data_IF_470408969681
#
_entry.id   IF_470408969681
#
_cell.length_a   1.000
_cell.length_b   1.000
_cell.length_c   1.000
_cell.angle_alpha   90.00
_cell.angle_beta   90.00
_cell.angle_gamma   90.00
#
_symmetry.space_group_name_H-M   'P 1'
#
loop_
_entity.id
_entity.type
_entity.pdbx_description
1 polymer ?
#
# COMPACT_ATOMS: atom_id res chain seq x y z
N UNK A 1 11.02 19.58 10.77
CA UNK A 1 10.74 18.55 10.57
C UNK A 1 9.68 17.70 9.90
N UNK A 2 9.50 17.25 8.48
CA UNK A 2 8.66 17.36 7.54
C UNK A 2 8.19 15.72 8.38
N UNK A 3 6.83 15.60 8.78
CA UNK A 3 6.88 13.75 9.36
C UNK A 3 6.36 13.22 7.78
N UNK A 4 7.10 12.34 7.78
CA UNK A 4 6.97 10.81 7.27
C UNK A 4 5.44 10.70 6.64
N UNK A 5 5.05 11.23 5.51
CA UNK A 5 3.66 10.91 4.96
C UNK A 5 3.41 9.98 4.05
N UNK A 6 4.57 9.35 4.10
CA UNK A 6 5.04 7.94 3.10
C UNK A 6 4.74 6.55 3.50
N UNK A 7 5.00 6.19 4.47
CA UNK A 7 4.80 4.65 5.03
C UNK A 7 3.07 4.76 5.85
N UNK A 8 2.18 5.06 5.47
CA UNK A 8 0.74 4.44 6.29
C UNK A 8 1.17 2.59 6.82
N UNK A 9 1.53 1.47 5.91
CA UNK A 9 1.84 0.85 6.63
C UNK A 9 2.65 0.26 7.79
N UNK A 10 3.55 1.42 8.17
CA UNK A 10 4.29 1.61 9.22
C UNK A 10 3.77 1.93 10.55
N UNK A 11 2.78 3.35 10.27
CA UNK A 11 1.99 3.88 11.24
C UNK A 11 0.79 2.97 11.57
N UNK A 12 0.19 2.41 10.82
CA UNK A 12 -0.88 1.18 10.76
C UNK A 12 -0.01 0.18 11.51
N UNK A 13 1.55 -0.47 11.26
CA UNK A 13 1.81 -1.37 12.33
C UNK A 13 2.05 -1.11 14.00
N UNK A 14 2.76 0.25 14.11
CA UNK A 14 2.69 1.10 15.17
C UNK A 14 1.70 1.44 16.20
N UNK A 15 0.19 1.47 15.46
CA UNK A 15 -0.66 2.17 15.78
C UNK A 15 -1.62 0.21 16.35
N UNK A 16 -1.13 -0.41 15.63
CA UNK A 16 -1.46 -2.30 16.25
C UNK A 16 -0.61 -2.57 17.13
N UNK A 17 0.26 -2.06 17.20
CA UNK A 17 1.35 -2.11 18.48
C UNK A 17 1.05 -1.61 19.88
N UNK A 18 0.17 -0.46 19.69
CA UNK A 18 -0.14 0.01 20.78
C UNK A 18 -1.51 -0.23 21.12
N UNK A 19 -2.23 -0.45 20.44
CA UNK A 19 -3.88 -1.25 20.52
C UNK A 19 -3.86 -2.51 21.51
N UNK A 20 -2.79 -3.27 20.88
CA UNK A 20 -2.40 -4.25 21.67
C UNK A 20 -1.48 -4.59 22.89
N UNK A 21 -1.17 -3.05 23.26
CA UNK A 21 -0.15 -2.68 24.45
C UNK A 21 1.01 -3.57 24.65
N UNK A 22 1.61 -3.78 23.67
CA UNK A 22 3.00 -4.25 23.33
C UNK A 22 4.04 -2.81 22.46
N UNK A 23 5.30 -3.83 23.13
CA UNK A 23 5.93 -2.07 22.46
C UNK A 23 6.42 -2.49 20.88
N UNK A 24 6.19 -1.08 20.23
CA UNK A 24 6.59 -1.04 19.15
C UNK A 24 8.21 -1.52 18.33
N UNK A 25 8.34 -2.83 18.61
CA UNK A 25 9.97 -3.20 18.59
C UNK A 25 9.45 -3.46 16.86
N UNK A 26 10.52 -3.96 16.42
CA UNK A 26 10.42 -4.07 14.75
C UNK A 26 9.96 -5.66 14.26
N UNK A 27 10.19 -6.33 15.46
CA UNK A 27 9.62 -8.26 15.49
C UNK A 27 7.81 -8.00 15.32
N UNK A 28 7.46 -7.10 16.45
CA UNK A 28 5.94 -6.75 16.80
C UNK A 28 5.17 -6.25 15.49
N UNK A 29 6.05 -4.83 14.91
CA UNK A 29 5.58 -4.37 13.57
C UNK A 29 5.52 -5.31 12.43
N UNK A 30 6.59 -6.35 12.15
CA UNK A 30 6.46 -7.40 11.07
C UNK A 30 5.56 -8.46 11.51
N UNK A 31 5.31 -8.43 12.69
CA UNK A 31 3.75 -9.38 13.16
C UNK A 31 2.80 -9.12 12.87
N UNK A 32 2.62 -7.86 13.70
CA UNK A 32 1.70 -7.11 12.80
C UNK A 32 1.17 -6.76 11.49
N UNK A 33 2.22 -6.90 10.67
CA UNK A 33 2.25 -6.42 8.99
C UNK A 33 1.91 -8.12 8.41
N UNK A 34 2.38 -8.80 9.03
CA UNK A 34 2.68 -10.27 8.55
C UNK A 34 2.85 -10.43 7.08
N UNK A 35 1.77 -10.90 6.47
CA UNK A 35 1.89 -11.35 4.75
C UNK A 35 1.54 -9.77 4.21
N UNK A 36 1.25 -9.32 4.80
CA UNK A 36 1.13 -7.74 3.88
C UNK A 36 2.39 -7.06 4.22
N UNK A 37 3.22 -7.52 4.33
CA UNK A 37 5.01 -6.51 4.73
C UNK A 37 5.12 -7.24 3.21
N UNK A 38 4.92 -8.19 2.55
CA UNK A 38 5.58 -8.80 1.62
C UNK A 38 4.49 -8.36 -0.04
N UNK A 39 3.86 -7.67 0.45
CA UNK A 39 2.77 -6.79 -0.80
C UNK A 39 3.32 -5.14 -1.25
N UNK A 40 3.96 -5.13 0.18
CA UNK A 40 4.55 -3.30 0.14
C UNK A 40 5.91 -3.35 -0.72
N UNK A 41 5.49 -2.43 -1.97
CA UNK A 41 6.83 -1.81 -2.87
C UNK A 41 7.95 -1.62 -2.30
N UNK A 42 8.51 -1.71 -1.56
CA UNK A 42 10.31 -1.05 -1.23
C UNK A 42 10.91 -1.02 -2.75
N UNK A 43 10.70 -1.65 -3.28
CA UNK A 43 11.86 -0.77 -4.64
C UNK A 43 11.35 0.03 -4.99
N UNK A 44 10.11 0.63 -5.37
CA UNK A 44 9.52 1.54 -6.01
C UNK A 44 9.60 3.31 -4.86
N UNK A 45 10.13 2.52 -3.52
CA UNK A 45 10.54 3.64 -2.76
C UNK A 45 12.11 4.30 -3.26
N UNK A 46 12.28 5.64 -3.54
CA UNK A 46 13.69 5.96 -3.60
C UNK A 46 14.87 5.49 -2.44
N UNK A 47 15.85 5.20 -3.05
CA UNK A 47 16.70 4.35 -2.48
C UNK A 47 17.12 5.24 -0.84
N UNK A 48 17.17 6.72 -1.21
CA UNK A 48 17.18 7.92 0.00
C UNK A 48 16.33 7.57 1.04
N UNK A 49 15.13 7.83 0.69
CA UNK A 49 13.89 7.47 1.29
C UNK A 49 14.21 6.02 2.09
N UNK A 50 14.57 4.98 1.28
CA UNK A 50 15.07 3.89 1.86
C UNK A 50 15.68 3.80 2.96
N UNK A 51 16.69 4.26 2.84
CA UNK A 51 17.56 4.05 3.31
C UNK A 51 17.48 4.53 4.92
N UNK A 52 16.70 5.72 4.82
CA UNK A 52 16.86 6.75 5.90
C UNK A 52 15.80 6.69 6.68
N UNK A 53 14.36 6.01 6.29
CA UNK A 53 12.82 6.14 6.89
C UNK A 53 12.60 4.69 6.88
N UNK A 54 13.62 3.47 6.24
CA UNK A 54 12.71 2.17 6.19
C UNK A 54 13.45 1.46 6.81
N UNK A 55 14.78 0.99 6.41
CA UNK A 55 16.17 0.58 7.12
C UNK A 55 16.21 0.46 8.68
N UNK A 56 16.28 1.68 9.49
CA UNK A 56 16.11 2.17 10.58
C UNK A 56 14.76 1.63 11.51
N UNK A 57 13.55 1.06 10.65
CA UNK A 57 12.56 0.55 11.68
C UNK A 57 12.58 -0.97 11.64
N UNK A 58 13.62 -1.69 11.15
CA UNK A 58 14.51 -2.93 11.32
C UNK A 58 13.54 -3.77 10.44
N UNK A 59 12.45 -3.88 9.79
CA UNK A 59 11.52 -4.53 9.64
C UNK A 59 11.76 -5.60 8.85
N UNK A 60 13.04 -5.26 8.28
CA UNK A 60 13.25 -6.22 6.49
C UNK A 60 13.99 -6.61 7.34
N UNK A 61 14.25 -8.23 6.57
CA UNK A 61 15.32 -9.08 7.24
C UNK A 61 16.85 -8.15 6.44
N UNK A 62 17.98 -8.73 6.89
CA UNK A 62 19.33 -8.42 5.96
C UNK A 62 19.28 -8.36 4.38
N UNK A 63 18.62 -10.01 4.19
CA UNK A 63 18.24 -10.14 2.81
C UNK A 63 17.29 -9.54 1.84
N UNK A 64 16.23 -9.10 2.74
CA UNK A 64 15.04 -8.45 1.98
C UNK A 64 15.76 -6.78 1.88
N UNK A 65 16.79 -6.80 2.94
CA UNK A 65 17.10 -5.01 2.80
C UNK A 65 18.23 -5.01 1.76
N UNK A 66 19.03 -6.48 1.44
CA UNK A 66 20.25 -6.37 0.60
C UNK A 66 19.40 -6.29 -1.12
N UNK A 67 18.19 -7.25 -1.08
CA UNK A 67 17.56 -6.84 -2.31
C UNK A 67 17.02 -6.11 -2.79
N UNK A 68 16.53 -5.14 -2.13
CA UNK A 68 16.27 -3.68 -2.36
C UNK A 68 17.28 -2.79 -3.22
N UNK A 69 18.76 -2.83 -1.98
CA UNK A 69 19.68 -2.14 -2.85
C UNK A 69 19.98 -2.33 -4.26
N UNK A 70 20.05 -3.98 -4.20
CA UNK A 70 20.53 -4.54 -5.73
C UNK A 70 19.65 -3.68 -6.79
N UNK A 71 18.44 -4.09 -6.58
CA UNK A 71 17.20 -3.41 -6.71
C UNK A 71 17.93 -1.61 -7.93
N UNK A 72 18.09 -1.15 -6.94
CA UNK A 72 18.94 0.35 -7.45
C UNK A 72 19.97 0.50 -7.90
N UNK A 73 20.79 -0.76 -7.81
CA UNK A 73 21.96 -0.79 -8.44
C UNK A 73 22.08 -1.33 -9.93
N UNK A 74 20.73 -1.68 -10.45
CA UNK A 74 21.32 -2.37 -12.05
C UNK A 74 20.63 -0.83 -12.31
N UNK A 75 20.96 -0.67 -13.83
CA UNK A 75 20.73 0.34 -14.64
C UNK A 75 19.58 -0.06 -15.24
N UNK A 76 18.87 -1.09 -15.89
CA UNK A 76 17.71 -1.26 -15.81
C UNK A 76 16.66 -1.44 -14.99
N UNK A 77 16.79 -1.44 -13.51
CA UNK A 77 15.38 -2.07 -12.70
C UNK A 77 15.21 -3.46 -13.18
N UNK A 78 15.30 -4.09 -13.16
CA UNK A 78 14.65 -5.49 -14.26
C UNK A 78 14.11 -5.93 -13.33
N UNK A 79 12.91 -5.70 -13.17
CA UNK A 79 11.75 -6.19 -12.46
C UNK A 79 11.89 -8.25 -12.43
N UNK A 80 12.55 -8.71 -12.31
CA UNK A 80 12.67 -10.38 -12.10
C UNK A 80 13.48 -10.74 -13.65
N UNK A 81 15.19 -11.07 -13.36
CA UNK A 81 15.56 -11.92 -13.50
C UNK A 81 15.75 -12.80 -12.15
N UNK A 82 15.31 -13.59 -12.14
CA UNK A 82 14.85 -14.61 -11.10
C UNK A 82 16.20 -15.50 -10.57
N UNK A 83 16.44 -15.48 -11.79
CA UNK A 83 18.09 -16.74 -11.41
C UNK A 83 19.12 -16.13 -10.72
N UNK A 84 19.21 -14.57 -10.95
CA UNK A 84 20.39 -13.68 -10.37
C UNK A 84 20.03 -13.10 -9.16
N UNK A 85 18.83 -12.78 -8.78
CA UNK A 85 18.05 -12.70 -7.54
C UNK A 85 16.47 -12.58 -7.07
N UNK A 86 16.21 -13.77 -6.38
CA UNK A 86 15.21 -13.83 -5.95
C UNK A 86 14.56 -12.60 -5.48
N UNK A 87 13.55 -11.56 -6.20
CA UNK A 87 13.43 -10.64 -5.52
C UNK A 87 11.87 -10.91 -4.94
N UNK A 88 12.01 -10.39 -3.44
CA UNK A 88 10.87 -11.00 -1.99
C UNK A 88 9.58 -10.22 -2.30
N UNK A 89 10.14 -8.83 -2.93
CA UNK A 89 8.80 -8.06 -3.22
C UNK A 89 8.66 -7.12 -4.43
N UNK A 90 7.44 -6.95 -4.61
CA UNK A 90 6.59 -6.19 -5.67
C UNK A 90 7.68 -4.84 -6.33
N UNK A 91 8.32 -5.45 -7.51
CA UNK A 91 8.22 -3.85 -8.41
C UNK A 91 7.96 -3.48 -9.48
N UNK A 92 6.76 -4.07 -9.64
CA UNK A 92 6.00 -3.47 -10.98
C UNK A 92 5.54 -2.04 -10.39
N UNK A 93 4.88 -1.17 -11.35
CA UNK A 93 4.07 -0.02 -10.45
C UNK A 93 2.65 -0.71 -10.72
N UNK A 94 1.55 -0.15 -10.29
CA UNK A 94 0.30 -0.36 -9.64
C UNK A 94 -0.10 -0.40 -11.51
N UNK A 95 -0.73 -1.52 -11.60
CA UNK A 95 -1.11 -1.88 -12.88
C UNK A 95 -1.33 -0.63 -14.32
N UNK A 96 -0.31 -0.79 -15.08
CA UNK A 96 -0.70 -0.28 -16.56
C UNK A 96 -1.65 -1.29 -16.79
N UNK A 97 -1.91 -2.69 -16.65
CA UNK A 97 -2.44 -3.41 -17.47
C UNK A 97 -3.77 -3.49 -18.00
N UNK A 98 -4.67 -2.50 -17.83
CA UNK A 98 -5.96 -2.30 -17.91
C UNK A 98 -5.54 -2.37 -19.55
N UNK A 99 -6.37 -3.65 -20.34
CA UNK A 99 -7.08 -3.54 -22.05
C UNK A 99 -8.26 -2.77 -21.65
N UNK A 100 -7.87 -1.60 -20.80
CA UNK A 100 -9.50 -0.91 -21.77
C UNK A 100 -9.54 -0.32 -22.91
N UNK A 101 -10.01 -1.25 -23.49
CA UNK A 101 -10.59 -1.22 -24.87
C UNK A 101 -10.63 0.93 -25.07
N UNK A 102 -10.63 1.61 -25.91
CA UNK A 102 -10.49 2.82 -26.00
C UNK A 102 -12.62 3.05 -25.84
N UNK A 103 -12.98 3.91 -25.02
CA UNK A 103 -13.90 4.31 -24.42
C UNK A 103 -14.48 3.74 -23.88
N UNK A 104 -14.21 3.00 -22.65
CA UNK A 104 -15.16 2.38 -21.33
C UNK A 104 -14.96 3.28 -19.85
N UNK A 105 -16.36 3.72 -19.83
CA UNK A 105 -16.93 4.07 -18.46
C UNK A 105 -16.48 2.55 -17.59
N UNK A 106 -15.82 2.89 -16.61
CA UNK A 106 -15.31 1.45 -15.76
C UNK A 106 -15.74 1.59 -14.32
N UNK A 107 -16.45 1.19 -13.58
CA UNK A 107 -16.42 0.79 -11.99
C UNK A 107 -15.44 -0.43 -11.10
N UNK A 108 -14.61 0.66 -10.79
CA UNK A 108 -14.01 -0.12 -9.99
C UNK A 108 -14.89 -0.21 -8.19
N UNK A 109 -15.06 -1.65 -8.10
CA UNK A 109 -15.61 -1.50 -6.47
C UNK A 109 -15.09 -2.70 -6.18
N UNK A 110 -14.73 -1.72 -4.87
CA UNK A 110 -13.98 -2.70 -3.53
C UNK A 110 -14.86 -3.00 -2.53
N UNK A 111 -15.22 -4.24 -2.06
CA UNK A 111 -15.67 -4.48 -0.78
C UNK A 111 -14.76 -4.72 0.43
N UNK A 112 -14.74 -4.61 1.28
CA UNK A 112 -14.09 -4.73 2.74
C UNK A 112 -15.37 -5.37 3.70
N UNK A 113 -15.12 -6.55 3.89
CA UNK A 113 -15.30 -7.45 4.78
C UNK A 113 -15.24 -6.90 6.08
N UNK A 114 -15.62 -7.17 7.53
CA UNK A 114 -15.51 -7.30 9.06
C UNK A 114 -15.00 -5.96 9.17
N UNK A 115 -15.63 -4.97 8.86
CA UNK A 115 -14.90 -3.50 8.86
C UNK A 115 -14.95 -3.16 10.19
N UNK A 116 -15.15 -3.87 11.27
CA UNK A 116 -15.76 -3.60 12.86
C UNK A 116 -14.48 -3.52 13.50
N UNK A 117 -13.53 -4.22 12.88
CA UNK A 117 -12.08 -5.00 13.18
C UNK A 117 -10.99 -3.98 13.08
N UNK A 118 -11.41 -2.79 12.04
CA UNK A 118 -10.69 -1.62 11.66
C UNK A 118 -11.32 -0.65 12.75
N UNK A 119 -12.05 -0.04 13.60
CA UNK A 119 -12.41 0.76 14.09
C UNK A 119 -11.60 1.55 15.14
N UNK A 120 -11.43 2.87 14.73
CA UNK A 120 -10.35 3.58 15.43
C UNK A 120 -9.32 3.52 14.68
N UNK A 121 -8.81 3.63 13.67
CA UNK A 121 -8.54 4.08 12.56
C UNK A 121 -8.44 5.36 11.46
N UNK A 122 -8.10 6.63 11.64
CA UNK A 122 -8.41 7.48 10.70
C UNK A 122 -7.03 7.59 9.88
N UNK A 123 -7.96 7.80 8.19
CA UNK A 123 -7.17 7.64 7.44
C UNK A 123 -7.86 7.79 6.06
N UNK A 124 -7.97 9.22 5.17
CA UNK A 124 -8.39 9.40 3.84
C UNK A 124 -9.99 9.71 4.27
N UNK A 125 -10.61 9.09 4.91
CA UNK A 125 -12.36 9.10 5.32
C UNK A 125 -11.98 9.01 6.74
N UNK A 126 -13.11 9.19 7.61
CA UNK A 126 -13.18 9.61 9.00
C UNK A 126 -14.28 8.22 9.14
N UNK A 127 -13.98 7.28 10.14
CA UNK A 127 -14.29 6.21 10.50
C UNK A 127 -16.25 6.65 10.63
N UNK A 128 -16.07 8.01 11.14
CA UNK A 128 -18.00 8.35 11.63
C UNK A 128 -18.32 8.45 9.82
N UNK A 129 -17.33 9.04 8.79
CA UNK A 129 -17.93 9.32 7.60
C UNK A 129 -18.56 8.14 6.95
N UNK A 130 -17.24 6.97 7.05
CA UNK A 130 -17.61 5.61 6.74
C UNK A 130 -18.83 5.20 7.39
N UNK A 131 -19.05 4.93 8.62
CA UNK A 131 -20.37 4.27 9.06
C UNK A 131 -21.40 5.32 8.87
N UNK A 132 -21.88 6.57 8.54
CA UNK A 132 -22.66 7.37 8.48
C UNK A 132 -23.77 6.52 7.06
N UNK A 133 -25.01 6.19 7.64
CA UNK A 133 -26.21 5.57 7.21
C UNK A 133 -26.56 6.30 6.02
N UNK A 134 -26.44 7.92 5.99
CA UNK A 134 -27.39 8.88 4.65
C UNK A 134 -26.44 8.51 3.98
N UNK A 135 -24.64 7.76 3.81
CA UNK A 135 -23.92 7.72 2.51
C UNK A 135 -23.95 6.18 1.71
N UNK A 136 -24.89 5.54 2.53
CA UNK A 136 -25.25 4.34 1.98
C UNK A 136 -24.01 3.53 1.67
N UNK A 137 -22.74 3.68 2.24
CA UNK A 137 -21.25 2.59 1.84
C UNK A 137 -21.52 1.51 3.23
N UNK A 138 -21.88 1.98 4.05
CA UNK A 138 -21.90 0.96 5.12
C UNK A 138 -22.71 -0.07 5.43
N UNK A 139 -23.14 -1.29 4.97
CA UNK A 139 -24.24 -2.26 5.41
C UNK A 139 -23.50 -2.98 6.56
N UNK A 140 -24.51 -2.73 8.24
CA UNK A 140 -24.06 -2.87 9.43
C UNK A 140 -24.81 -4.59 8.97
N UNK A 141 -25.53 -4.91 8.58
CA UNK A 141 -26.28 -6.56 9.01
C UNK A 141 -24.86 -7.31 8.45
N UNK A 142 -24.53 -6.97 7.21
CA UNK A 142 -23.13 -7.53 6.40
C UNK A 142 -21.87 -7.77 7.41
N UNK A 143 -21.89 -6.77 8.07
CA UNK A 143 -20.45 -5.25 8.63
C UNK A 143 -19.22 -5.25 7.55
N UNK A 144 -19.87 -4.98 6.07
CA UNK A 144 -19.02 -4.67 4.97
C UNK A 144 -19.20 -3.13 4.57
N UNK A 145 -18.29 -2.61 3.94
CA UNK A 145 -18.42 -1.56 2.92
C UNK A 145 -17.79 -1.88 1.51
N UNK A 146 -18.64 -0.80 0.74
CA UNK A 146 -18.95 -1.32 -0.88
C UNK A 146 -18.14 0.32 -1.10
N UNK A 147 -16.60 0.54 -1.48
CA UNK A 147 -16.62 1.31 -2.16
C UNK A 147 -16.50 1.07 -3.98
N UNK A 148 -17.72 2.32 -4.53
CA UNK A 148 -17.66 2.13 -5.80
C UNK A 148 -16.93 3.33 -6.31
N UNK A 149 -16.47 3.65 -7.14
CA UNK A 149 -15.17 4.22 -7.98
C UNK A 149 -15.30 4.36 -9.56
N UNK A 150 -16.62 5.63 -10.16
CA UNK A 150 -16.24 5.20 -11.49
C UNK A 150 -15.50 6.44 -11.86
N UNK A 151 -14.52 5.63 -12.91
CA UNK A 151 -14.31 6.78 -13.90
C UNK A 151 -14.15 6.84 -15.28
N UNK A 152 -13.87 8.27 -15.59
CA UNK A 152 -13.86 7.88 -17.46
C UNK A 152 -12.22 8.47 -17.89
N UNK A 153 -12.11 8.02 -18.94
CA UNK A 153 -10.60 8.06 -19.34
C UNK A 153 -11.18 9.44 -20.53
N UNK A 154 -10.55 10.82 -20.22
CA UNK A 154 -10.88 11.71 -21.71
C UNK A 154 -9.09 11.42 -22.32
N UNK A 155 -9.40 11.90 -23.41
CA UNK A 155 -8.09 11.61 -24.15
C UNK A 155 -7.36 12.66 -24.21
N UNK A 156 -6.12 13.32 -23.51
CA UNK A 156 -4.87 14.61 -23.94
C UNK A 156 -5.07 14.34 -25.54
N UNK A 157 -5.90 15.32 -26.28
CA UNK A 157 -5.89 15.77 -27.59
C UNK A 157 -4.10 15.95 -27.64
N UNK A 158 -3.28 15.46 -27.85
CA UNK A 158 -1.91 16.39 -28.80
C UNK A 158 -2.15 16.29 -29.69
N UNK A 159 -2.38 18.11 -29.60
CA UNK A 159 -2.26 18.60 -31.04
C UNK A 159 -0.62 19.10 -30.62
N UNK A 160 -0.02 18.27 -31.97
CA UNK A 160 1.54 18.76 -32.15
C UNK A 160 1.95 20.00 -32.46
N UNK A 161 2.50 20.86 -31.62
CA UNK A 161 3.39 22.04 -32.21
C UNK A 161 4.65 21.85 -31.93
#
# INVERSE_FOLDING_TARGET
>A
MAVTEKMAALRWADEKCRKNAIECSAANRRAALGPALFKIRFPLITLKTFAKEIVPFGILTLEGVISVYQYHSHPDHLCGVPELYPMKFPCHGRISDWNIAKGNRGTLAMEIEKLSEFAGFESFITFAELMDPSKGLYDREADKVKLAIDFSVEEVNSEES
#
